data_IF_037411385407
#
_entry.id   IF_037411385407
#
_cell.length_a   1.000
_cell.length_b   1.000
_cell.length_c   1.000
_cell.angle_alpha   90.00
_cell.angle_beta   90.00
_cell.angle_gamma   90.00
#
_symmetry.space_group_name_H-M   'P 1'
#
loop_
_entity.id
_entity.type
_entity.pdbx_description
1 polymer ?
#
# COMPACT_ATOMS: atom_id res chain seq x y z
N UNK A 1 -1.96 12.28 -2.72
CA UNK A 1 -0.61 12.07 -1.67
C UNK A 1 -0.20 12.98 -0.92
N UNK A 2 -0.36 13.91 -0.77
CA UNK A 2 0.33 15.02 -0.02
C UNK A 2 0.44 14.35 1.57
N UNK A 3 -0.66 13.81 2.08
CA UNK A 3 -0.84 12.95 3.24
C UNK A 3 0.64 11.98 3.32
N UNK A 4 1.14 11.77 2.03
CA UNK A 4 2.54 10.43 2.27
C UNK A 4 3.41 11.75 2.02
N UNK A 5 3.80 12.65 1.84
CA UNK A 5 4.72 13.39 1.11
C UNK A 5 5.07 14.31 2.61
N UNK A 6 4.21 14.80 3.34
CA UNK A 6 4.48 15.88 4.98
C UNK A 6 3.94 14.94 5.66
N UNK A 7 4.35 15.25 7.23
CA UNK A 7 3.91 14.52 7.87
C UNK A 7 4.69 15.01 8.90
N UNK A 8 5.03 13.89 10.03
CA UNK A 8 5.86 13.93 11.40
C UNK A 8 7.28 13.37 10.57
N UNK A 9 7.01 12.74 9.34
CA UNK A 9 8.47 11.80 8.83
C UNK A 9 7.89 12.03 7.52
N UNK A 10 8.41 12.88 6.61
CA UNK A 10 8.61 13.12 5.28
C UNK A 10 8.06 11.77 4.57
N UNK A 11 7.57 11.90 3.42
CA UNK A 11 8.15 10.54 1.97
C UNK A 11 7.67 9.42 2.64
N UNK A 12 6.50 9.31 3.69
CA UNK A 12 6.91 7.41 4.31
C UNK A 12 5.52 7.06 3.54
N UNK A 13 5.58 5.68 3.17
CA UNK A 13 4.47 5.02 3.06
C UNK A 13 4.62 3.60 3.85
N UNK A 14 4.42 3.11 4.43
CA UNK A 14 4.64 1.70 5.68
C UNK A 14 3.60 1.07 5.69
N UNK A 15 3.83 0.15 4.98
CA UNK A 15 2.43 -0.89 5.08
C UNK A 15 2.15 -1.72 6.37
N UNK A 16 1.49 -1.96 7.17
CA UNK A 16 1.52 -2.90 8.22
C UNK A 16 0.31 -3.96 7.96
N UNK A 17 -0.91 -3.71 7.58
CA UNK A 17 -2.00 -4.65 7.64
C UNK A 17 -2.38 -5.03 6.11
N UNK A 18 -3.69 -6.01 5.99
CA UNK A 18 -3.92 -6.01 4.71
C UNK A 18 -5.51 -7.04 4.94
N UNK A 19 -6.36 -6.63 4.46
CA UNK A 19 -7.41 -7.90 3.91
C UNK A 19 -7.81 -8.16 2.67
N UNK A 20 -8.24 -8.97 2.57
CA UNK A 20 -8.36 -9.81 1.19
C UNK A 20 -10.10 -9.89 1.10
N UNK A 21 -10.67 -9.39 -0.12
CA UNK A 21 -12.12 -9.58 -0.19
C UNK A 21 -12.04 -10.02 -1.99
N UNK A 22 -12.75 -11.34 -2.08
CA UNK A 22 -12.49 -11.84 -3.54
C UNK A 22 -11.15 -11.65 -4.13
N UNK A 23 -11.20 -10.63 -5.07
CA UNK A 23 -9.96 -10.53 -5.95
C UNK A 23 -9.23 -9.24 -5.41
N UNK A 24 -10.29 -9.02 -4.21
CA UNK A 24 -9.41 -7.13 -3.90
C UNK A 24 -8.56 -7.06 -2.72
N UNK A 25 -7.31 -6.68 -2.78
CA UNK A 25 -7.25 -6.78 -1.56
C UNK A 25 -6.55 -5.26 -1.19
N UNK A 26 -7.04 -4.83 0.00
CA UNK A 26 -6.87 -3.67 1.26
C UNK A 26 -5.38 -3.93 1.92
N UNK A 27 -4.54 -2.78 1.22
CA UNK A 27 -3.39 -2.69 2.10
C UNK A 27 -3.74 -1.21 2.91
N UNK A 28 -3.60 -1.35 4.28
CA UNK A 28 -3.38 -0.31 5.32
C UNK A 28 -1.87 -0.06 5.64
N UNK A 29 -1.73 0.86 5.65
CA UNK A 29 -0.24 1.31 5.55
C UNK A 29 -0.33 2.76 6.63
N UNK A 30 0.73 3.08 7.48
CA UNK A 30 1.28 4.44 7.59
C UNK A 30 1.83 5.28 6.78
N UNK A 31 0.82 6.54 6.79
CA UNK A 31 1.10 7.60 5.76
C UNK A 31 2.06 8.66 6.59
N UNK A 32 2.98 9.10 6.05
CA UNK A 32 3.98 10.67 6.85
C UNK A 32 4.00 10.24 8.13
N UNK A 33 3.98 9.47 8.83
CA UNK A 33 4.33 9.20 10.36
C UNK A 33 2.95 9.89 10.97
N UNK A 34 1.68 10.21 10.31
CA UNK A 34 0.69 11.03 11.02
C UNK A 34 -0.75 10.39 10.59
N UNK A 35 -1.02 9.85 9.59
CA UNK A 35 -2.04 9.17 9.58
C UNK A 35 -2.03 7.52 8.96
N UNK A 36 -3.52 6.89 9.25
CA UNK A 36 -3.53 5.60 8.53
C UNK A 36 -4.23 6.02 7.00
N UNK A 37 -4.08 5.78 5.53
CA UNK A 37 -4.06 5.71 4.45
C UNK A 37 -4.50 4.04 4.42
N UNK A 38 -5.06 4.03 3.29
CA UNK A 38 -5.21 2.32 2.17
C UNK A 38 -5.26 2.80 0.80
N UNK A 39 -4.80 1.83 0.49
CA UNK A 39 -4.43 1.45 -0.96
C UNK A 39 -5.09 0.23 -1.26
N UNK A 40 -5.92 0.01 -2.66
CA UNK A 40 -6.88 -1.05 -3.03
C UNK A 40 -5.98 -1.71 -4.13
N UNK A 41 -6.16 -3.06 -4.74
CA UNK A 41 -5.60 -3.60 -5.87
C UNK A 41 -5.83 -4.95 -6.04
N UNK A 42 -6.12 -5.00 -7.42
CA UNK A 42 -5.92 -6.58 -7.33
C UNK A 42 -4.90 -7.70 -6.86
N UNK A 43 -5.34 -8.38 -6.44
CA UNK A 43 -4.43 -9.32 -5.73
C UNK A 43 -3.44 -10.21 -6.93
N UNK A 44 -4.46 -10.73 -8.15
CA UNK A 44 -4.01 -11.41 -9.31
C UNK A 44 -3.23 -10.55 -10.05
N UNK A 45 -3.34 -9.00 -10.22
CA UNK A 45 -2.72 -8.63 -11.22
C UNK A 45 -1.68 -7.99 -10.56
N UNK A 46 -1.39 -7.75 -8.74
CA UNK A 46 -0.68 -7.50 -8.41
C UNK A 46 0.51 -8.71 -8.38
N UNK A 47 0.69 -10.01 -8.27
CA UNK A 47 1.07 -10.92 -8.27
C UNK A 47 1.58 -11.33 -9.66
N UNK A 48 1.06 -10.94 -10.38
CA UNK A 48 1.12 -11.24 -12.08
C UNK A 48 2.45 -9.78 -12.29
N UNK A 49 2.29 -8.58 -11.67
CA UNK A 49 3.37 -7.50 -12.26
C UNK A 49 5.09 -8.02 -10.82
N UNK A 50 4.22 -8.54 -10.09
CA UNK A 50 5.81 -9.25 -9.33
C UNK A 50 6.90 -10.50 -9.56
N UNK A 51 5.75 -11.06 -10.44
CA UNK A 51 6.37 -12.22 -11.33
C UNK A 51 6.77 -11.46 -12.88
N UNK A 52 6.79 -10.80 -13.14
CA UNK A 52 7.42 -10.25 -14.21
C UNK A 52 8.69 -9.87 -13.93
N UNK A 53 8.99 -9.66 -12.36
CA UNK A 53 10.54 -8.57 -12.46
C UNK A 53 11.19 -9.96 -11.90
N UNK A 54 10.86 -11.21 -12.03
CA UNK A 54 11.73 -12.34 -11.42
C UNK A 54 12.84 -12.30 -12.14
N UNK A 55 13.99 -11.85 -10.50
CA UNK A 55 15.25 -12.06 -11.24
C UNK A 55 15.39 -13.51 -11.08
#
# INVERSE_FOLDING_TARGET
TEYELRGVVNKVCFPTGTALFGDRLYIYYGAADNCIACASVSVKELVKELMSYKK
#
